data_IF_620800197636
#
_entry.id   IF_620800197636
#
_cell.length_a   1.000
_cell.length_b   1.000
_cell.length_c   1.000
_cell.angle_alpha   90.00
_cell.angle_beta   90.00
_cell.angle_gamma   90.00
#
_symmetry.space_group_name_H-M   'P 1'
#
loop_
_entity.id
_entity.type
_entity.pdbx_description
1 polymer ?
#
# COMPACT_ATOMS: atom_id res chain seq x y z
N UNK A 1 -46.48 45.80 -20.36
CA UNK A 1 -46.03 47.03 -21.19
C UNK A 1 -44.45 47.41 -20.13
N UNK A 2 -43.92 47.08 -21.02
CA UNK A 2 -41.72 47.52 -20.56
C UNK A 2 -41.59 46.23 -19.46
N UNK A 3 -40.26 45.44 -19.78
CA UNK A 3 -39.28 45.40 -20.60
C UNK A 3 -37.99 45.79 -20.70
N UNK A 4 -36.78 45.14 -19.97
CA UNK A 4 -35.62 45.03 -20.67
C UNK A 4 -34.54 45.54 -19.46
N UNK A 5 -33.75 44.88 -18.82
CA UNK A 5 -32.25 45.44 -18.74
C UNK A 5 -31.17 45.06 -17.59
N UNK A 6 -31.11 43.31 -17.75
CA UNK A 6 -29.80 42.61 -17.01
C UNK A 6 -29.48 41.24 -17.95
N UNK A 7 -29.09 41.36 -18.89
CA UNK A 7 -27.98 40.43 -19.40
C UNK A 7 -26.88 40.68 -20.60
N UNK A 8 -26.11 41.73 -19.93
CA UNK A 8 -24.75 41.81 -20.93
C UNK A 8 -23.58 42.25 -20.33
N UNK A 9 -23.10 41.29 -19.62
CA UNK A 9 -21.91 41.82 -18.64
C UNK A 9 -21.09 40.82 -18.19
N UNK A 10 -21.01 39.18 -18.55
CA UNK A 10 -20.74 37.87 -17.97
C UNK A 10 -19.68 37.58 -19.25
N UNK A 11 -20.44 38.07 -20.40
CA UNK A 11 -19.44 37.00 -21.62
C UNK A 11 -18.25 38.05 -22.08
N UNK A 12 -17.65 39.10 -21.32
CA UNK A 12 -17.14 40.10 -21.94
C UNK A 12 -15.66 39.61 -21.08
N UNK A 13 -15.79 39.39 -19.48
CA UNK A 13 -14.61 38.74 -18.69
C UNK A 13 -13.75 37.73 -18.87
N UNK A 14 -14.90 36.61 -19.25
CA UNK A 14 -14.26 35.35 -19.90
C UNK A 14 -13.52 35.19 -21.30
N UNK A 15 -14.14 36.33 -22.01
CA UNK A 15 -12.78 36.59 -23.12
C UNK A 15 -11.60 37.58 -23.08
N UNK A 16 -11.49 38.23 -22.05
CA UNK A 16 -10.18 38.94 -21.94
C UNK A 16 -9.13 38.06 -21.20
N UNK A 17 -9.65 37.26 -20.22
CA UNK A 17 -8.69 36.22 -19.31
C UNK A 17 -8.04 35.67 -20.33
N UNK A 18 -8.47 35.24 -21.03
CA UNK A 18 -7.96 33.89 -22.42
C UNK A 18 -7.05 34.47 -23.07
N UNK A 19 -7.56 35.81 -23.89
CA UNK A 19 -6.86 36.38 -24.45
C UNK A 19 -5.70 37.11 -23.80
N UNK A 20 -5.63 37.12 -22.49
CA UNK A 20 -4.31 37.75 -21.84
C UNK A 20 -3.48 36.77 -21.43
N UNK A 21 -4.16 35.76 -21.42
CA UNK A 21 -2.96 34.23 -21.32
C UNK A 21 -2.71 33.65 -22.17
N UNK A 22 -3.45 33.35 -23.12
CA UNK A 22 -2.75 33.69 -24.53
C UNK A 22 -1.66 34.24 -24.79
N UNK A 23 -1.59 35.73 -25.39
CA UNK A 23 -0.78 36.74 -25.02
C UNK A 23 0.06 36.70 -24.70
N UNK A 24 0.28 36.15 -23.19
CA UNK A 24 1.64 36.04 -22.38
C UNK A 24 2.31 34.96 -23.17
N UNK A 25 1.66 33.74 -23.21
CA UNK A 25 2.39 32.50 -23.44
C UNK A 25 3.03 32.88 -24.97
N UNK A 26 2.46 33.38 -25.80
CA UNK A 26 2.89 33.51 -26.59
C UNK A 26 4.58 34.69 -27.04
N UNK A 27 4.10 35.51 -25.92
CA UNK A 27 5.28 36.65 -25.28
C UNK A 27 6.45 35.82 -24.76
N UNK A 28 6.14 34.82 -24.28
CA UNK A 28 6.99 34.21 -23.65
C UNK A 28 7.54 32.77 -24.27
N UNK A 29 7.11 32.61 -24.83
CA UNK A 29 7.57 31.06 -26.28
C UNK A 29 8.61 32.02 -27.18
N UNK A 30 8.17 33.26 -27.36
CA UNK A 30 8.53 34.25 -28.50
C UNK A 30 10.10 34.67 -28.09
N UNK A 31 10.21 35.37 -26.58
CA UNK A 31 11.25 35.22 -25.85
C UNK A 31 12.30 34.46 -25.54
N UNK A 32 11.47 33.30 -25.83
CA UNK A 32 12.51 32.30 -25.61
C UNK A 32 13.34 31.35 -26.87
N UNK A 33 12.30 31.66 -27.88
CA UNK A 33 12.93 31.25 -29.40
C UNK A 33 13.86 31.93 -29.60
N UNK A 34 14.15 33.37 -29.30
CA UNK A 34 14.84 34.44 -29.66
C UNK A 34 16.39 34.09 -28.92
N UNK A 35 15.81 33.97 -27.32
CA UNK A 35 17.20 33.62 -27.04
C UNK A 35 17.54 32.31 -27.40
N UNK A 36 16.98 31.69 -27.52
CA UNK A 36 17.83 29.83 -28.44
C UNK A 36 18.25 30.50 -29.50
N UNK A 37 18.21 31.33 -30.53
CA UNK A 37 18.32 31.33 -31.60
C UNK A 37 20.33 32.69 -31.65
N UNK A 38 20.01 33.71 -30.59
CA UNK A 38 20.88 33.88 -30.46
C UNK A 38 22.38 33.47 -29.47
N UNK A 39 21.79 32.25 -28.67
CA UNK A 39 22.68 30.84 -28.18
C UNK A 39 23.80 30.36 -29.57
N UNK A 40 22.73 30.16 -30.18
CA UNK A 40 23.18 28.96 -31.10
C UNK A 40 23.81 29.68 -32.45
N UNK A 41 24.19 31.38 -32.82
CA UNK A 41 25.07 31.74 -33.00
C UNK A 41 26.07 32.07 -32.87
N UNK A 42 26.56 31.85 -31.40
CA UNK A 42 27.84 32.42 -30.68
C UNK A 42 28.63 30.88 -30.67
N UNK A 43 27.51 29.74 -30.45
CA UNK A 43 28.66 28.56 -30.49
C UNK A 43 29.02 28.29 -31.76
N UNK A 44 29.20 28.88 -32.81
CA UNK A 44 29.76 28.23 -33.73
C UNK A 44 31.02 29.19 -34.02
N UNK A 45 31.49 30.23 -33.36
CA UNK A 45 32.35 30.98 -33.53
C UNK A 45 33.85 30.83 -32.64
N UNK A 46 33.81 30.37 -31.81
CA UNK A 46 34.27 29.81 -31.31
C UNK A 46 34.92 28.08 -30.32
N UNK A 47 35.94 27.10 -32.07
CA UNK A 47 36.49 26.46 -31.74
C UNK A 47 37.65 26.57 -31.23
N UNK A 48 37.88 25.34 -30.47
CA UNK A 48 39.53 25.57 -29.70
C UNK A 48 39.63 26.23 -28.86
N UNK A 49 39.48 25.83 -27.33
CA UNK A 49 40.20 25.79 -26.03
C UNK A 49 39.81 25.12 -24.61
N UNK A 50 40.83 24.29 -24.05
CA UNK A 50 40.50 23.25 -23.24
C UNK A 50 39.74 23.79 -21.96
N UNK A 51 39.03 22.71 -21.34
CA UNK A 51 39.16 22.41 -19.94
C UNK A 51 39.31 23.36 -19.01
N UNK A 52 38.62 23.92 -18.42
CA UNK A 52 38.36 24.38 -17.01
C UNK A 52 37.80 24.99 -16.39
N UNK A 53 37.32 24.40 -15.02
CA UNK A 53 36.10 24.17 -14.25
C UNK A 53 34.86 25.43 -13.91
N UNK A 54 33.90 24.73 -14.05
CA UNK A 54 32.41 25.52 -13.72
C UNK A 54 32.17 25.47 -12.66
N UNK A 55 32.77 26.56 -11.41
CA UNK A 55 32.26 26.55 -9.92
C UNK A 55 32.11 28.13 -9.82
N UNK A 56 32.20 28.86 -10.63
CA UNK A 56 31.67 30.35 -10.37
C UNK A 56 31.20 30.98 -11.54
N UNK A 57 29.87 31.23 -12.00
CA UNK A 57 28.89 32.17 -12.91
C UNK A 57 27.78 31.79 -12.45
N UNK A 58 26.98 31.76 -11.44
CA UNK A 58 25.87 32.25 -11.69
C UNK A 58 25.31 34.03 -10.61
N UNK A 59 26.07 34.82 -10.40
CA UNK A 59 25.84 35.77 -9.81
C UNK A 59 26.18 37.13 -10.63
N UNK A 60 26.23 36.80 -12.02
CA UNK A 60 25.93 38.11 -12.84
C UNK A 60 24.75 38.04 -13.80
N UNK A 61 23.30 37.87 -13.57
CA UNK A 61 22.11 37.36 -14.41
C UNK A 61 21.40 38.33 -14.19
N UNK A 62 21.20 39.25 -12.69
CA UNK A 62 20.34 40.15 -12.43
C UNK A 62 20.15 41.52 -13.43
N UNK A 63 20.96 41.89 -13.84
CA UNK A 63 21.76 43.25 -14.55
C UNK A 63 21.33 43.48 -16.19
N UNK A 64 21.36 42.13 -16.77
CA UNK A 64 20.97 42.86 -18.52
C UNK A 64 19.18 42.27 -18.46
N UNK A 65 18.77 42.15 -17.78
CA UNK A 65 16.89 42.00 -18.27
C UNK A 65 16.21 43.13 -18.02
N UNK A 66 16.37 44.38 -17.81
CA UNK A 66 15.91 45.50 -17.76
C UNK A 66 16.14 46.54 -19.11
N UNK A 67 17.06 45.90 -20.15
CA UNK A 67 17.14 46.97 -21.36
C UNK A 67 16.60 46.77 -22.41
N UNK A 68 15.46 45.68 -22.35
CA UNK A 68 14.48 44.87 -23.85
C UNK A 68 13.22 45.28 -23.23
N UNK A 69 12.73 45.96 -22.61
CA UNK A 69 11.22 45.95 -22.50
C UNK A 69 10.47 47.59 -21.52
N UNK A 70 11.63 48.93 -22.25
CA UNK A 70 10.88 50.42 -21.94
C UNK A 70 9.68 50.03 -21.60
N UNK A 71 8.60 49.78 -20.96
CA UNK A 71 7.43 50.24 -20.03
C UNK A 71 7.36 50.05 -18.98
N UNK A 72 7.27 50.94 -18.17
CA UNK A 72 6.56 51.12 -17.24
C UNK A 72 5.48 50.46 -16.28
N UNK A 73 5.16 49.04 -16.03
CA UNK A 73 4.55 48.32 -15.23
C UNK A 73 4.93 48.50 -14.39
N UNK A 74 4.25 49.06 -13.21
CA UNK A 74 4.24 48.49 -11.67
C UNK A 74 3.06 47.68 -11.60
N UNK A 75 3.35 46.64 -11.25
CA UNK A 75 2.60 45.17 -11.10
C UNK A 75 2.82 45.12 -9.42
N UNK A 76 2.25 44.96 -8.50
CA UNK A 76 2.32 44.51 -7.42
C UNK A 76 1.99 42.63 -7.21
N UNK A 77 3.65 42.47 -7.76
CA UNK A 77 3.33 41.63 -8.56
C UNK A 77 4.07 40.16 -7.14
N UNK A 78 5.12 41.10 -6.14
CA UNK A 78 5.57 40.36 -5.36
C UNK A 78 4.65 40.24 -4.08
N UNK A 79 3.45 41.03 -4.08
CA UNK A 79 2.41 40.56 -2.96
C UNK A 79 1.71 38.82 -2.80
N UNK A 80 1.19 39.38 -4.46
CA UNK A 80 0.26 38.45 -5.20
C UNK A 80 1.20 37.06 -4.95
N UNK A 81 2.62 36.82 -5.61
CA UNK A 81 3.28 36.11 -5.70
C UNK A 81 3.78 35.49 -4.27
N UNK A 82 3.99 35.91 -3.27
CA UNK A 82 4.05 35.45 -1.59
C UNK A 82 2.62 34.96 -1.26
N UNK A 83 1.56 35.63 -1.52
CA UNK A 83 0.15 35.39 -0.79
C UNK A 83 -0.18 33.95 -1.44
N UNK A 84 -0.08 33.81 -3.11
CA UNK A 84 -0.39 32.39 -3.87
C UNK A 84 1.02 31.30 -2.90
N UNK A 85 2.06 31.57 -2.64
CA UNK A 85 3.18 30.64 -2.07
C UNK A 85 2.46 30.48 -1.09
N UNK A 86 2.20 30.99 0.12
CA UNK A 86 1.61 30.79 1.45
C UNK A 86 0.40 30.30 1.03
N UNK A 87 0.03 30.61 0.51
CA UNK A 87 -1.94 29.45 0.39
C UNK A 87 -1.00 28.15 0.19
N UNK A 88 -0.22 27.90 -0.85
CA UNK A 88 0.46 26.59 -1.52
C UNK A 88 0.66 26.01 -0.45
N UNK A 89 1.68 26.80 0.72
CA UNK A 89 2.41 25.83 1.85
C UNK A 89 1.33 25.84 2.35
N UNK A 90 0.39 26.98 3.22
CA UNK A 90 -0.46 26.04 3.90
C UNK A 90 -1.52 25.12 3.71
N UNK A 91 -1.84 25.15 2.46
CA UNK A 91 -2.79 23.67 1.72
C UNK A 91 -2.03 22.51 1.75
N UNK A 92 -0.45 22.32 1.88
CA UNK A 92 0.27 21.16 1.90
C UNK A 92 0.22 21.33 3.30
N UNK A 93 0.71 21.93 4.13
CA UNK A 93 0.38 21.74 5.61
C UNK A 93 -0.88 21.20 6.49
N UNK A 94 -1.96 21.31 6.00
CA UNK A 94 -3.12 21.18 5.87
C UNK A 94 -3.73 19.29 5.15
N UNK A 95 -3.40 19.28 4.86
CA UNK A 95 -3.36 17.51 4.01
C UNK A 95 -3.22 16.79 5.03
N UNK A 96 -4.37 15.70 5.57
CA UNK A 96 -3.92 14.83 6.67
C UNK A 96 -3.08 13.51 5.90
N UNK A 97 -2.00 13.25 7.19
CA UNK A 97 -1.09 12.11 6.78
C UNK A 97 -1.83 11.00 5.85
N UNK A 98 -1.22 10.38 4.87
CA UNK A 98 -1.75 9.19 4.27
C UNK A 98 -2.07 8.02 4.78
N UNK A 99 -0.79 8.08 5.96
CA UNK A 99 -1.14 7.12 7.16
C UNK A 99 -2.13 6.76 8.06
N UNK A 100 -2.98 8.09 8.52
CA UNK A 100 -4.07 8.43 9.26
C UNK A 100 -5.27 8.00 8.20
N UNK A 101 -5.31 8.59 6.63
CA UNK A 101 -6.25 8.25 5.81
C UNK A 101 -6.49 6.45 6.01
N UNK A 102 -5.37 6.11 5.47
CA UNK A 102 -5.05 4.83 5.56
C UNK A 102 -5.71 3.76 6.70
N UNK A 103 -5.54 4.07 8.14
CA UNK A 103 -5.63 3.60 9.04
C UNK A 103 -6.96 4.39 9.16
N UNK A 104 -7.63 4.82 9.11
CA UNK A 104 -9.53 5.22 8.83
C UNK A 104 -9.96 4.64 7.71
N UNK A 105 -9.34 4.36 6.54
CA UNK A 105 -9.92 3.92 5.67
C UNK A 105 -10.41 1.68 5.73
N UNK A 106 -9.09 1.52 6.20
CA UNK A 106 -9.05 0.30 6.46
C UNK A 106 -9.86 -0.43 7.71
N UNK A 107 -9.89 0.80 9.18
CA UNK A 107 -10.72 0.32 9.93
C UNK A 107 -11.92 0.95 9.87
N UNK A 108 -12.34 1.36 8.63
CA UNK A 108 -13.60 1.50 8.41
C UNK A 108 -13.83 0.31 7.83
N UNK A 109 -13.14 -0.02 6.78
CA UNK A 109 -13.62 -1.29 5.78
C UNK A 109 -14.09 -2.12 6.74
N UNK A 110 -13.20 -2.71 7.73
CA UNK A 110 -13.10 -3.83 8.91
C UNK A 110 -14.47 -3.78 9.57
N UNK A 111 -15.00 -2.46 10.32
CA UNK A 111 -15.47 -2.48 11.04
C UNK A 111 -17.07 -2.61 10.51
N UNK A 112 -17.72 -2.02 8.81
CA UNK A 112 -18.66 -2.11 8.38
C UNK A 112 -18.59 -2.79 8.03
N UNK A 113 -17.53 -3.91 7.13
CA UNK A 113 -17.75 -5.10 6.63
C UNK A 113 -18.64 -6.02 7.87
N UNK A 114 -17.86 -5.73 8.96
CA UNK A 114 -18.34 -6.98 10.07
C UNK A 114 -19.69 -6.77 10.31
N UNK A 115 -20.00 -5.43 10.62
CA UNK A 115 -21.16 -5.44 11.05
C UNK A 115 -22.38 -6.04 9.69
N UNK A 116 -21.64 -5.30 8.85
CA UNK A 116 -22.72 -6.18 7.40
C UNK A 116 -23.16 -7.38 7.57
N UNK A 117 -21.80 -8.19 7.85
CA UNK A 117 -21.44 -9.89 7.97
C UNK A 117 -22.20 -9.89 9.22
N UNK A 118 -22.29 -9.70 10.46
CA UNK A 118 -23.20 -9.94 11.34
C UNK A 118 -24.92 -9.78 10.93
N UNK A 119 -25.08 -8.59 10.72
CA UNK A 119 -26.69 -8.50 9.81
C UNK A 119 -27.36 -9.09 9.33
N UNK A 120 -26.30 -9.59 8.30
CA UNK A 120 -27.09 -10.55 7.03
C UNK A 120 -26.44 -12.13 6.92
N UNK A 121 -25.76 -12.38 8.27
CA UNK A 121 -25.04 -14.08 8.56
C UNK A 121 -24.66 -14.27 7.52
N UNK A 122 -23.47 -13.45 6.60
CA UNK A 122 -22.53 -13.57 5.45
C UNK A 122 -21.54 -14.05 5.92
N UNK A 123 -20.97 -14.21 7.17
CA UNK A 123 -19.66 -14.32 7.69
C UNK A 123 -19.68 -16.26 7.85
N UNK A 124 -18.15 -16.41 7.32
CA UNK A 124 -18.20 -17.91 7.70
C UNK A 124 -17.45 -18.36 8.72
N UNK A 125 -17.29 -19.61 9.64
CA UNK A 125 -16.49 -19.46 10.60
C UNK A 125 -15.20 -20.49 10.14
N UNK A 126 -13.88 -20.02 10.10
CA UNK A 126 -13.16 -20.59 9.18
C UNK A 126 -12.73 -21.31 10.32
N UNK A 127 -12.54 -22.09 11.28
CA UNK A 127 -11.99 -22.64 12.06
C UNK A 127 -12.97 -24.14 12.57
N UNK A 128 -14.35 -23.94 11.51
CA UNK A 128 -14.69 -25.15 11.54
C UNK A 128 -14.41 -25.96 10.59
N UNK A 129 -13.56 -27.27 11.02
CA UNK A 129 -13.20 -28.35 10.06
C UNK A 129 -13.96 -28.71 8.56
N UNK A 130 -15.18 -28.42 8.79
CA UNK A 130 -15.96 -29.01 7.61
C UNK A 130 -15.84 -28.12 6.57
N UNK A 131 -16.20 -27.01 7.05
CA UNK A 131 -15.83 -25.89 6.77
C UNK A 131 -14.44 -25.62 6.07
N UNK A 132 -13.55 -25.35 6.50
CA UNK A 132 -11.92 -25.71 6.40
C UNK A 132 -11.51 -26.67 5.60
N UNK A 133 -11.95 -27.81 5.84
CA UNK A 133 -11.36 -28.74 4.89
C UNK A 133 -12.64 -29.03 3.23
N UNK A 134 -13.26 -28.07 3.10
CA UNK A 134 -14.48 -27.90 2.02
C UNK A 134 -15.31 -29.06 1.75
N UNK A 135 -15.49 -29.82 2.63
CA UNK A 135 -16.61 -31.03 2.68
C UNK A 135 -17.86 -29.77 2.38
N UNK A 136 -17.81 -28.72 3.28
CA UNK A 136 -19.17 -27.78 2.90
C UNK A 136 -18.75 -26.39 2.26
N UNK A 137 -19.30 -26.10 1.39
CA UNK A 137 -19.12 -24.83 0.56
C UNK A 137 -19.70 -23.65 1.58
N UNK A 138 -18.83 -22.62 1.12
CA UNK A 138 -20.12 -21.26 1.99
C UNK A 138 -21.19 -21.18 1.32
N UNK A 139 -22.50 -20.66 2.53
CA UNK A 139 -23.20 -20.99 2.11
C UNK A 139 -23.77 -20.20 0.69
N UNK A 140 -23.34 -18.68 0.76
CA UNK A 140 -23.40 -18.01 -0.08
C UNK A 140 -22.57 -18.04 -1.80
N UNK A 141 -21.88 -19.36 -1.46
CA UNK A 141 -20.94 -19.82 -2.89
C UNK A 141 -21.34 -19.40 -4.22
N UNK A 142 -22.52 -19.90 -4.51
CA UNK A 142 -22.87 -19.84 -5.55
C UNK A 142 -24.16 -18.28 -5.90
N UNK A 143 -24.16 -17.74 -5.09
CA UNK A 143 -24.30 -16.72 -4.40
C UNK A 143 -23.91 -14.97 -5.39
N UNK A 144 -22.75 -15.35 -4.62
CA UNK A 144 -21.40 -14.38 -4.53
C UNK A 144 -20.39 -14.84 -5.02
N UNK A 145 -19.72 -14.10 -6.02
CA UNK A 145 -18.66 -14.62 -6.49
C UNK A 145 -17.55 -14.31 -5.39
N UNK A 146 -17.54 -13.18 -4.65
CA UNK A 146 -16.48 -13.04 -3.43
C UNK A 146 -16.71 -14.09 -2.31
N UNK A 147 -17.50 -14.78 -2.09
CA UNK A 147 -17.92 -15.89 -1.31
C UNK A 147 -17.32 -16.91 -1.49
N UNK A 148 -16.92 -17.21 -2.64
CA UNK A 148 -16.03 -18.02 -3.57
C UNK A 148 -14.59 -18.44 -3.19
N UNK A 149 -14.01 -19.40 -2.69
CA UNK A 149 -12.51 -19.30 -1.84
C UNK A 149 -11.47 -19.31 -3.87
N UNK A 150 -12.28 -19.27 -4.54
CA UNK A 150 -11.61 -19.42 -5.99
C UNK A 150 -11.34 -18.32 -6.71
N UNK A 151 -12.59 -16.92 -6.26
CA UNK A 151 -12.33 -15.50 -6.84
C UNK A 151 -10.75 -15.29 -6.99
N UNK A 152 -11.00 -14.15 -8.55
CA UNK A 152 -9.49 -13.69 -8.27
C UNK A 152 -8.35 -12.92 -7.58
N UNK A 153 -9.48 -12.36 -6.77
CA UNK A 153 -9.15 -11.20 -5.71
C UNK A 153 -8.11 -12.47 -4.67
N UNK A 154 -8.73 -13.68 -4.31
CA UNK A 154 -8.38 -14.39 -3.18
C UNK A 154 -7.22 -14.76 -4.19
N UNK A 155 -7.39 -15.59 -5.56
CA UNK A 155 -5.77 -16.60 -5.90
C UNK A 155 -4.98 -15.93 -6.75
N UNK A 156 -5.07 -14.60 -7.05
CA UNK A 156 -3.92 -13.52 -7.35
C UNK A 156 -3.80 -12.93 -6.72
N UNK A 157 -3.94 -12.08 -5.82
CA UNK A 157 -3.85 -11.00 -4.92
C UNK A 157 -3.77 -11.38 -3.76
N UNK A 158 -4.38 -11.68 -2.67
CA UNK A 158 -4.61 -12.04 -1.71
C UNK A 158 -3.42 -12.90 -0.97
N UNK A 159 -3.45 -14.30 -1.63
CA UNK A 159 -2.83 -15.48 -1.54
C UNK A 159 -1.47 -14.85 -1.45
N UNK A 160 -1.08 -14.05 -2.51
CA UNK A 160 0.36 -13.65 -2.56
C UNK A 160 0.61 -12.08 -2.29
N UNK A 161 0.18 -11.66 -1.39
CA UNK A 161 -0.03 -10.17 -0.88
C UNK A 161 1.05 -9.86 -0.54
N UNK A 162 2.18 -10.85 0.20
CA UNK A 162 2.87 -10.12 0.88
C UNK A 162 4.62 -9.72 -0.24
N UNK A 163 4.17 -10.93 -1.41
CA UNK A 163 4.78 -10.32 -2.95
C UNK A 163 4.51 -9.57 -3.47
N UNK A 164 3.44 -8.97 -3.89
CA UNK A 164 2.73 -7.74 -4.41
C UNK A 164 2.93 -6.46 -3.54
N UNK A 165 3.05 -6.66 -2.44
CA UNK A 165 3.34 -5.58 -1.48
C UNK A 165 4.98 -5.16 -1.21
N UNK A 166 6.00 -6.61 -1.42
CA UNK A 166 7.84 -6.18 -1.81
C UNK A 166 7.09 -5.54 -2.90
N UNK A 167 7.30 -6.11 -4.15
CA UNK A 167 6.98 -5.67 -5.33
C UNK A 167 7.01 -4.05 -5.48
N UNK A 168 5.65 -3.90 -4.94
CA UNK A 168 5.70 -2.10 -4.96
C UNK A 168 6.98 -1.41 -4.24
N UNK A 169 7.00 -1.98 -2.32
CA UNK A 169 8.00 -1.40 -2.27
C UNK A 169 9.44 -1.31 -2.78
N UNK A 170 9.73 -2.31 -3.64
CA UNK A 170 11.14 -2.25 -4.09
C UNK A 170 11.06 -1.27 -5.60
N UNK A 171 9.84 -0.84 -6.19
CA UNK A 171 9.34 -0.18 -7.42
C UNK A 171 9.28 1.12 -6.68
N UNK A 172 8.91 1.40 -5.36
CA UNK A 172 9.06 2.68 -4.81
C UNK A 172 10.46 3.01 -4.57
N UNK A 173 11.48 2.08 -4.00
CA UNK A 173 12.84 2.78 -3.37
C UNK A 173 13.44 2.44 -4.62
N UNK A 174 13.30 1.73 -5.70
CA UNK A 174 14.27 1.40 -6.71
C UNK A 174 14.71 2.95 -7.50
N UNK A 175 13.13 3.92 -7.76
CA UNK A 175 13.06 4.60 -8.42
C UNK A 175 12.64 5.91 -7.14
N UNK A 176 13.38 5.97 -6.39
CA UNK A 176 13.19 7.06 -4.89
C UNK A 176 14.20 7.85 -5.47
N UNK A 177 14.33 9.18 -5.98
CA UNK A 177 15.48 10.47 -6.35
C UNK A 177 16.61 10.26 -5.51
N UNK A 178 17.77 10.09 -6.09
CA UNK A 178 18.67 10.33 -5.38
C UNK A 178 18.99 11.62 -4.63
N UNK A 179 18.71 12.71 -5.48
CA UNK A 179 18.57 14.13 -5.46
C UNK A 179 18.34 14.71 -3.66
N UNK A 180 16.66 14.21 -3.97
CA UNK A 180 16.14 14.08 -2.45
C UNK A 180 16.44 14.37 -0.96
N UNK A 181 18.17 13.46 -1.08
CA UNK A 181 18.89 13.85 0.39
C UNK A 181 19.32 15.06 0.36
N UNK A 182 19.91 15.90 -0.92
CA UNK A 182 20.90 16.90 -0.60
C UNK A 182 19.79 17.93 -0.91
N UNK A 183 18.27 17.80 -1.14
CA UNK A 183 17.60 19.19 -0.35
C UNK A 183 17.65 19.81 0.70
N UNK A 184 17.86 20.61 0.89
CA UNK A 184 18.08 21.32 2.37
C UNK A 184 16.34 21.85 3.00
N UNK A 185 15.54 21.07 2.66
CA UNK A 185 14.06 21.00 2.91
C UNK A 185 14.48 20.91 4.50
N UNK A 186 13.95 21.34 5.58
CA UNK A 186 13.98 21.15 6.80
C UNK A 186 13.09 20.42 7.29
N UNK A 187 12.33 19.14 6.78
CA UNK A 187 11.32 18.43 6.69
C UNK A 187 12.35 17.13 6.98
N UNK A 188 11.98 16.36 7.90
CA UNK A 188 12.49 14.73 8.24
C UNK A 188 11.84 14.03 6.38
N UNK A 189 13.11 13.84 5.96
CA UNK A 189 12.58 13.02 4.45
C UNK A 189 13.23 11.79 4.81
N UNK A 190 12.22 10.90 4.80
CA UNK A 190 12.92 9.14 5.11
C UNK A 190 14.02 8.42 4.45
N UNK A 191 14.72 7.86 4.56
CA UNK A 191 16.00 7.82 3.90
C UNK A 191 15.60 6.85 3.19
N UNK A 192 17.15 6.16 1.91
CA UNK A 192 16.36 4.76 1.58
C UNK A 192 16.62 3.95 2.22
N UNK A 193 17.78 3.96 3.20
CA UNK A 193 18.25 2.86 4.61
C UNK A 193 17.49 2.40 5.52
N UNK A 194 16.44 3.83 6.15
CA UNK A 194 15.34 3.65 6.70
C UNK A 194 14.49 2.74 5.95
N UNK A 195 13.87 2.90 4.91
CA UNK A 195 12.51 2.53 4.05
C UNK A 195 13.11 0.63 3.78
N UNK A 196 14.35 0.50 3.79
CA UNK A 196 14.76 -0.93 3.64
C UNK A 196 14.68 -1.25 5.56
N UNK A 197 15.07 -0.67 6.19
CA UNK A 197 15.40 -1.02 7.83
C UNK A 197 13.99 -1.72 7.95
N UNK A 198 12.68 -0.81 7.46
CA UNK A 198 11.25 -1.05 7.90
C UNK A 198 10.83 -2.15 6.70
N UNK A 199 11.43 -2.20 5.77
CA UNK A 199 10.80 -3.42 5.03
C UNK A 199 11.21 -4.99 5.39
N UNK A 200 12.74 -4.84 5.79
CA UNK A 200 13.45 -5.86 6.80
C UNK A 200 12.69 -6.21 7.68
N UNK A 201 12.47 -5.54 8.90
CA UNK A 201 11.56 -5.44 9.91
C UNK A 201 9.79 -5.92 9.51
N UNK A 202 9.57 -5.59 8.89
CA UNK A 202 7.96 -6.23 8.32
C UNK A 202 8.24 -7.12 7.75
N UNK A 203 9.11 -7.68 6.79
CA UNK A 203 9.14 -9.21 5.98
C UNK A 203 9.61 -10.09 7.24
N UNK A 204 10.14 -9.75 8.72
CA UNK A 204 10.55 -10.80 9.76
C UNK A 204 8.95 -10.72 10.37
N UNK A 205 8.28 -9.53 10.58
CA UNK A 205 7.43 -9.77 11.09
C UNK A 205 6.35 -11.19 10.55
N UNK A 206 6.18 -10.63 9.35
CA UNK A 206 5.26 -11.43 8.21
C UNK A 206 6.00 -12.96 8.64
N UNK A 207 7.43 -13.36 8.46
CA UNK A 207 7.93 -14.62 8.64
C UNK A 207 7.77 -15.61 9.87
N UNK A 208 7.48 -14.49 10.98
CA UNK A 208 7.51 -15.07 12.25
C UNK A 208 5.66 -15.80 12.46
N UNK A 209 4.79 -14.91 11.76
CA UNK A 209 3.35 -15.25 11.80
C UNK A 209 2.91 -15.86 10.94
N UNK A 210 3.30 -16.06 9.71
CA UNK A 210 2.70 -16.76 7.95
C UNK A 210 3.78 -17.88 7.55
N UNK A 211 4.92 -17.84 8.53
CA UNK A 211 6.28 -18.71 7.67
C UNK A 211 6.91 -19.53 8.63
N UNK A 212 7.19 -21.12 8.16
CA UNK A 212 7.90 -22.08 9.52
C UNK A 212 9.40 -21.51 9.80
N UNK A 213 9.08 -19.90 10.73
CA UNK A 213 10.42 -19.60 10.89
C UNK A 213 10.96 -20.60 12.43
N UNK A 214 11.61 -21.41 12.69
CA UNK A 214 11.60 -22.22 13.95
C UNK A 214 10.65 -22.97 14.08
N UNK A 215 9.62 -23.90 13.70
CA UNK A 215 9.19 -24.56 13.68
C UNK A 215 7.61 -24.02 13.13
N UNK A 216 6.36 -24.53 14.02
CA UNK A 216 4.89 -24.12 13.50
C UNK A 216 4.87 -22.45 13.85
N UNK A 217 4.66 -22.31 12.92
CA UNK A 217 3.94 -20.31 12.61
C UNK A 217 3.10 -20.34 13.76
N UNK A 218 3.53 -18.69 14.17
CA UNK A 218 3.02 -18.23 15.53
C UNK A 218 1.09 -18.10 15.66
N UNK A 219 0.54 -18.02 14.35
CA UNK A 219 -0.89 -18.36 14.59
C UNK A 219 -1.15 -19.94 14.14
N UNK A 220 -0.38 -20.76 14.10
CA UNK A 220 -0.75 -22.19 14.21
C UNK A 220 -0.77 -22.65 16.13
N UNK A 221 0.46 -21.99 16.73
CA UNK A 221 0.36 -22.05 18.03
C UNK A 221 -0.56 -21.60 18.63
N UNK A 222 -1.02 -20.53 18.62
CA UNK A 222 -1.92 -19.89 19.00
C UNK A 222 -3.31 -20.24 18.92
N UNK A 223 -3.61 -21.08 17.77
CA UNK A 223 -4.59 -21.83 17.39
C UNK A 223 -4.45 -23.14 18.79
N UNK A 224 -3.35 -24.12 18.54
CA UNK A 224 -3.41 -25.18 19.78
C UNK A 224 -3.61 -24.62 20.90
N UNK A 225 -2.90 -23.65 21.44
CA UNK A 225 -3.04 -22.78 22.56
C UNK A 225 -4.57 -22.52 23.27
N UNK A 226 -5.39 -22.67 22.19
CA UNK A 226 -6.96 -21.96 22.59
C UNK A 226 -7.31 -23.02 22.35
N UNK A 227 -7.01 -24.35 22.23
CA UNK A 227 -7.93 -25.31 22.05
C UNK A 227 -8.16 -26.55 20.73
N UNK A 228 -7.34 -26.10 19.80
CA UNK A 228 -7.27 -26.39 18.68
C UNK A 228 -7.05 -27.64 18.46
N UNK A 229 -7.33 -28.64 17.60
CA UNK A 229 -7.03 -29.80 17.29
C UNK A 229 -6.87 -29.93 16.42
N UNK A 230 -5.67 -30.89 16.03
CA UNK A 230 -5.37 -31.50 14.80
C UNK A 230 -6.52 -32.45 14.13
N UNK A 231 -7.01 -32.77 13.22
CA UNK A 231 -7.93 -33.31 12.50
C UNK A 231 -7.67 -33.19 11.20
N UNK A 232 -8.57 -34.52 10.68
CA UNK A 232 -8.43 -35.08 9.08
C UNK A 232 -10.00 -35.13 8.72
N UNK A 233 -10.34 -34.91 7.29
CA UNK A 233 -11.77 -35.33 7.12
C UNK A 233 -11.87 -36.85 6.43
N UNK A 234 -12.41 -37.64 7.31
CA UNK A 234 -12.55 -38.70 6.57
C UNK A 234 -13.29 -38.81 4.73
N UNK A 235 -13.30 -39.62 4.24
CA UNK A 235 -14.35 -40.34 2.84
C UNK A 235 -15.60 -40.26 3.25
N UNK A 236 -15.94 -40.76 4.67
CA UNK A 236 -17.18 -40.77 5.06
C UNK A 236 -17.54 -39.46 5.09
N UNK A 237 -17.31 -38.32 5.05
CA UNK A 237 -17.76 -37.15 5.70
C UNK A 237 -17.15 -36.42 7.29
N UNK A 238 -16.75 -37.55 8.02
CA UNK A 238 -16.72 -37.45 9.24
C UNK A 238 -15.18 -36.96 9.86
N UNK A 239 -15.10 -35.85 10.39
CA UNK A 239 -13.80 -35.46 11.31
C UNK A 239 -13.23 -36.05 12.14
N UNK A 240 -11.75 -36.51 12.28
CA UNK A 240 -11.17 -37.98 13.07
C UNK A 240 -10.26 -36.89 13.69
N UNK A 241 -9.99 -36.53 14.97
CA UNK A 241 -8.62 -36.26 15.44
C UNK A 241 -7.65 -36.99 15.29
N UNK A 242 -5.78 -36.45 14.94
CA UNK A 242 -4.93 -37.01 15.23
C UNK A 242 -4.03 -36.89 15.94
N UNK A 243 -2.69 -37.21 16.51
CA UNK A 243 -1.90 -36.60 17.46
C UNK A 243 -1.28 -35.04 16.36
N UNK A 244 -1.52 -34.15 17.50
CA UNK A 244 -0.88 -32.54 16.96
C UNK A 244 0.74 -32.18 16.37
N UNK A 245 1.26 -33.32 16.50
CA UNK A 245 2.80 -33.55 15.72
C UNK A 245 2.54 -33.39 14.24
N UNK A 246 1.61 -34.43 14.03
CA UNK A 246 1.09 -34.81 12.18
C UNK A 246 0.75 -33.12 11.35
N UNK A 247 0.17 -32.25 12.32
CA UNK A 247 -0.41 -30.90 11.79
C UNK A 247 1.36 -29.85 11.80
N UNK A 248 1.92 -30.49 12.71
CA UNK A 248 3.44 -29.58 12.57
C UNK A 248 4.19 -30.30 11.25
N UNK A 249 4.11 -31.68 11.37
CA UNK A 249 4.70 -31.95 10.22
C UNK A 249 4.17 -31.81 9.20
N UNK A 250 3.41 -31.40 8.99
CA UNK A 250 2.12 -31.67 7.92
C UNK A 250 2.76 -32.65 6.87
N UNK A 251 3.08 -33.76 7.48
CA UNK A 251 2.53 -35.45 7.03
C UNK A 251 1.42 -35.56 6.13
N UNK A 252 1.88 -36.08 5.34
CA UNK A 252 0.30 -36.97 4.47
C UNK A 252 0.02 -37.59 5.69
N UNK A 253 -1.54 -38.20 5.72
CA UNK A 253 -1.93 -39.31 6.30
C UNK A 253 -2.73 -40.15 5.14
N UNK A 254 -2.31 -41.36 5.34
CA UNK A 254 -3.33 -42.25 4.84
C UNK A 254 -3.62 -43.49 5.33
N UNK A 255 -4.53 -44.82 5.42
CA UNK A 255 -4.67 -45.52 5.97
C UNK A 255 -3.52 -47.01 5.85
N UNK A 256 -3.22 -46.71 4.62
CA UNK A 256 -1.41 -47.53 4.05
C UNK A 256 -0.20 -47.29 5.20
N UNK A 257 0.16 -45.76 5.45
CA UNK A 257 0.69 -45.50 5.65
C UNK A 257 1.28 -44.96 7.59
N UNK A 258 -0.20 -45.15 7.99
CA UNK A 258 -0.68 -44.94 9.58
C UNK A 258 -1.61 -45.84 9.99
N UNK A 259 -1.45 -46.82 9.71
CA UNK A 259 -2.60 -48.09 10.15
C UNK A 259 -3.05 -47.74 11.51
N UNK A 260 -2.45 -47.29 12.35
CA UNK A 260 -2.60 -47.34 13.99
C UNK A 260 -3.62 -45.91 14.34
N UNK A 261 -3.78 -45.05 13.10
CA UNK A 261 -4.26 -44.03 13.07
C UNK A 261 -6.12 -44.03 12.85
N UNK A 262 -6.32 -45.25 11.84
CA UNK A 262 -7.37 -45.24 11.05
C UNK A 262 -8.06 -46.86 11.44
N UNK A 263 -7.25 -47.68 11.76
CA UNK A 263 -7.95 -49.33 12.24
C UNK A 263 -8.12 -49.41 13.67
N UNK A 264 -9.40 -48.16 14.31
CA UNK A 264 -9.66 -48.21 15.86
C UNK A 264 -11.13 -48.46 15.80
N UNK A 265 -11.83 -48.97 17.03
CA UNK A 265 -13.08 -50.03 16.53
C UNK A 265 -14.04 -48.66 16.88
N UNK A 266 -13.81 -47.08 16.47
CA UNK A 266 -15.16 -46.52 15.93
C UNK A 266 -15.01 -46.34 14.87
N UNK A 267 -13.86 -46.90 13.81
CA UNK A 267 -13.63 -46.51 12.42
C UNK A 267 -13.69 -47.40 12.02
N UNK A 268 -13.59 -48.52 12.05
CA UNK A 268 -13.02 -50.03 11.57
C UNK A 268 -14.48 -50.47 11.11
N UNK A 269 -15.68 -49.77 11.73
CA UNK A 269 -16.94 -50.13 10.84
C UNK A 269 -17.97 -49.20 9.84
N UNK A 270 -16.83 -48.31 8.71
CA UNK A 270 -17.10 -47.41 8.12
C UNK A 270 -16.51 -48.57 7.08
N UNK A 271 -17.39 -48.95 6.07
CA UNK A 271 -17.18 -49.39 4.84
C UNK A 271 -16.49 -48.89 3.59
N UNK A 272 -16.33 -47.21 3.87
CA UNK A 272 -16.07 -46.31 3.01
C UNK A 272 -14.59 -45.89 3.58
N UNK A 273 -14.29 -46.53 4.21
CA UNK A 273 -12.27 -45.85 5.10
C UNK A 273 -11.41 -46.98 4.73
N UNK A 274 -11.86 -47.98 3.98
CA UNK A 274 -10.86 -49.18 3.62
C UNK A 274 -10.44 -48.69 2.33
N UNK A 275 -10.78 -47.95 1.36
CA UNK A 275 -9.58 -47.15 0.22
C UNK A 275 -8.97 -46.48 0.44
N UNK A 276 -7.77 -46.61 0.06
CA UNK A 276 -6.24 -46.02 0.28
C UNK A 276 -6.78 -44.42 -0.15
N UNK A 277 -6.72 -43.62 0.59
CA UNK A 277 -6.77 -42.55 0.46
C UNK A 277 -6.15 -41.35 1.26
N UNK A 278 -5.74 -40.23 0.86
CA UNK A 278 -4.32 -39.00 1.67
C UNK A 278 -5.46 -37.98 2.27
N UNK A 279 -4.66 -37.46 2.85
CA UNK A 279 -5.65 -36.14 3.46
C UNK A 279 -4.27 -35.86 4.37
N UNK A 280 -4.34 -34.37 4.51
CA UNK A 280 -3.32 -33.82 5.17
C UNK A 280 -3.99 -33.37 6.39
N UNK A 281 -3.56 -33.29 7.43
CA UNK A 281 -4.19 -33.25 9.13
C UNK A 281 -3.85 -31.61 8.98
N UNK A 282 -5.07 -30.61 9.47
CA UNK A 282 -4.92 -29.35 9.97
C UNK A 282 -5.92 -29.27 11.12
N UNK A 283 -5.02 -28.28 11.93
CA UNK A 283 -5.53 -27.70 12.95
C UNK A 283 -6.71 -26.92 13.11
N UNK A 284 -7.95 -27.48 13.70
CA UNK A 284 -9.25 -27.01 13.61
C UNK A 284 -9.89 -26.48 15.06
N UNK A 285 -10.96 -25.80 15.06
CA UNK A 285 -11.82 -25.83 16.39
C UNK A 285 -11.29 -24.88 17.82
N UNK A 286 -10.17 -24.46 17.25
CA UNK A 286 -9.48 -23.65 18.03
C UNK A 286 -9.78 -22.14 17.45
N UNK A 287 -9.31 -20.85 18.37
CA UNK A 287 -9.04 -19.77 17.89
C UNK A 287 -8.33 -19.47 16.20
N UNK A 288 -9.04 -19.16 15.44
CA UNK A 288 -8.32 -19.13 14.09
C UNK A 288 -8.50 -17.42 13.92
N UNK A 289 -7.13 -16.83 14.06
CA UNK A 289 -7.07 -15.25 14.02
C UNK A 289 -7.02 -15.18 12.58
N UNK A 290 -7.49 -13.87 12.06
CA UNK A 290 -7.29 -14.00 10.57
C UNK A 290 -6.08 -13.83 9.63
N UNK A 291 -5.88 -15.07 9.39
CA UNK A 291 -4.18 -14.16 8.55
C UNK A 291 -4.27 -13.21 7.30
N UNK A 292 -5.31 -13.15 6.46
CA UNK A 292 -5.42 -12.18 6.04
C UNK A 292 -5.59 -10.85 6.42
N UNK A 293 -6.42 -10.49 7.49
CA UNK A 293 -7.05 -9.43 8.14
C UNK A 293 -6.08 -8.81 8.65
N UNK A 294 -4.66 -9.45 9.20
CA UNK A 294 -3.45 -9.66 9.89
C UNK A 294 -2.52 -9.06 8.30
N UNK A 295 -2.10 -9.65 7.39
CA UNK A 295 -1.33 -9.87 6.36
C UNK A 295 -1.90 -8.11 5.79
N UNK A 296 -3.15 -8.18 5.07
CA UNK A 296 -3.23 -6.93 4.64
C UNK A 296 -3.21 -5.97 5.29
N UNK A 297 -3.74 -6.11 6.89
CA UNK A 297 -3.61 -4.71 7.55
C UNK A 297 -2.35 -3.98 7.32
N UNK A 298 -1.22 -4.68 7.70
CA UNK A 298 0.23 -4.64 8.39
C UNK A 298 0.65 -3.97 6.70
N UNK A 299 0.31 -4.88 5.34
CA UNK A 299 1.02 -4.30 3.92
C UNK A 299 0.55 -3.14 3.55
N UNK A 300 -1.26 -2.72 3.75
CA UNK A 300 -1.61 -1.41 3.70
C UNK A 300 -1.02 -0.30 4.46
N UNK A 301 -0.88 -0.38 5.50
CA UNK A 301 0.07 0.47 6.39
C UNK A 301 1.35 0.86 6.20
N UNK A 302 1.82 -0.51 5.54
CA UNK A 302 3.20 -0.76 5.67
C UNK A 302 3.58 0.28 4.63
N UNK A 303 2.88 0.35 3.28
CA UNK A 303 2.79 1.03 1.92
C UNK A 303 2.30 2.46 1.90
N UNK A 304 1.64 2.97 3.01
CA UNK A 304 1.62 3.68 3.18
C UNK A 304 2.67 4.86 3.84
N UNK A 305 3.03 4.17 4.49
CA UNK A 305 4.19 4.80 5.36
C UNK A 305 5.57 4.96 4.20
N UNK A 306 5.69 4.01 3.13
CA UNK A 306 6.41 3.97 2.18
C UNK A 306 6.05 5.22 0.60
N UNK A 307 4.78 5.71 0.52
CA UNK A 307 4.56 6.31 -0.59
C UNK A 307 4.62 7.81 0.23
N UNK A 308 4.38 8.08 1.49
CA UNK A 308 4.71 9.10 2.39
C UNK A 308 5.76 9.97 1.88
N UNK A 309 7.09 9.83 1.94
CA UNK A 309 8.64 10.70 1.26
C UNK A 309 7.99 11.20 -0.19
N UNK A 310 7.38 10.13 -0.97
CA UNK A 310 7.28 10.53 -2.26
C UNK A 310 6.00 11.29 -2.43
N UNK A 311 5.17 11.76 -1.44
CA UNK A 311 4.21 13.29 -1.69
C UNK A 311 4.49 13.77 -1.40
N UNK A 312 5.32 14.18 -0.39
CA UNK A 312 6.01 15.17 -0.27
C UNK A 312 7.39 15.75 -0.41
N UNK A 313 7.49 15.14 -2.02
CA UNK A 313 8.53 15.78 -3.25
C UNK A 313 8.13 16.47 -4.09
N UNK A 314 8.38 17.41 -4.67
CA UNK A 314 7.77 18.12 -6.01
C UNK A 314 7.18 17.48 -7.00
N UNK A 315 6.68 17.91 -7.68
CA UNK A 315 6.39 16.99 -8.89
C UNK A 315 7.80 16.81 -9.65
N UNK A 316 8.91 17.70 -9.71
CA UNK A 316 9.68 18.20 -10.84
C UNK A 316 10.89 17.35 -10.52
N UNK A 317 10.93 16.55 -9.28
CA UNK A 317 11.77 15.84 -8.65
C UNK A 317 11.18 14.56 -9.20
N UNK A 318 10.04 14.16 -9.25
CA UNK A 318 10.06 13.12 -9.35
C UNK A 318 9.80 12.20 -11.11
N UNK A 319 10.86 11.50 -11.38
CA UNK A 319 11.09 10.89 -12.10
C UNK A 319 9.73 9.88 -13.05
N UNK A 320 9.27 9.89 -14.19
CA UNK A 320 8.13 9.14 -15.11
C UNK A 320 8.08 8.10 -14.30
N UNK A 321 8.91 7.38 -14.11
CA UNK A 321 9.27 5.92 -13.38
C UNK A 321 8.74 5.78 -12.13
N UNK A 322 8.75 6.86 -11.42
CA UNK A 322 8.64 6.91 -10.08
C UNK A 322 7.16 7.40 -9.91
N UNK A 323 6.67 8.25 -10.50
CA UNK A 323 5.37 8.52 -10.74
C UNK A 323 4.53 7.33 -11.17
N UNK A 324 4.66 6.35 -11.61
CA UNK A 324 4.15 4.89 -12.03
C UNK A 324 4.24 3.89 -10.90
N UNK A 325 5.06 3.93 -9.97
CA UNK A 325 5.63 2.96 -8.88
C UNK A 325 4.15 4.00 -7.89
N UNK A 326 4.32 5.32 -7.99
CA UNK A 326 3.40 5.57 -6.49
C UNK A 326 2.10 5.29 -7.18
N UNK A 327 1.83 5.53 -8.73
CA UNK A 327 0.21 5.13 -8.78
C UNK A 327 0.13 3.61 -8.82
N UNK A 328 0.99 3.13 -9.25
CA UNK A 328 0.96 1.29 -9.03
C UNK A 328 0.54 0.96 -7.38
N UNK A 329 1.45 1.89 -6.59
CA UNK A 329 0.90 1.29 -4.95
C UNK A 329 0.05 1.93 -4.87
N UNK A 330 -0.46 2.48 -5.19
CA UNK A 330 -1.96 3.28 -4.29
C UNK A 330 -2.93 2.63 -5.17
N UNK A 331 -2.77 2.20 -6.37
CA UNK A 331 -3.66 0.65 -6.91
C UNK A 331 -3.89 -0.50 -5.97
N UNK A 332 -2.69 -0.84 -5.43
CA UNK A 332 -2.56 -1.79 -5.20
C UNK A 332 -2.96 -1.48 -3.53
N UNK A 333 -3.18 -0.63 -2.40
CA UNK A 333 -3.97 -0.25 -1.43
C UNK A 333 -5.07 -0.54 -1.61
N UNK A 334 -5.47 0.30 -2.86
CA UNK A 334 -7.10 0.32 -2.71
C UNK A 334 -7.60 -1.10 -3.04
N UNK A 335 -6.49 -1.83 -3.68
CA UNK A 335 -7.24 -3.54 -3.81
C UNK A 335 -6.84 -4.26 -2.39
N UNK A 336 -6.12 -3.57 -1.65
CA UNK A 336 -5.85 -4.31 -0.15
C UNK A 336 -7.07 -3.86 0.74
N UNK A 337 -7.54 -2.69 0.75
CA UNK A 337 -8.55 -1.75 1.48
C UNK A 337 -10.02 -2.86 1.02
N UNK A 338 -9.78 -2.68 -0.88
CA UNK A 338 -10.92 -3.67 -1.20
C UNK A 338 -10.90 -5.59 -0.61
N UNK A 339 -10.17 -5.93 -0.53
CA UNK A 339 -10.10 -7.19 -0.02
C UNK A 339 -10.41 -7.14 1.31
N UNK A 340 -9.78 -6.61 1.96
CA UNK A 340 -10.17 -6.56 3.50
C UNK A 340 -11.93 -6.62 3.62
N UNK A 341 -12.06 -5.33 3.04
CA UNK A 341 -14.17 -5.30 2.96
C UNK A 341 -14.69 -6.79 2.15
N UNK A 342 -14.13 -7.12 1.57
CA UNK A 342 -14.38 -8.28 0.75
C UNK A 342 -14.37 -10.13 2.24
N UNK A 343 -13.13 -9.49 3.18
CA UNK A 343 -12.91 -10.96 3.86
C UNK A 343 -13.72 -10.33 4.70
N UNK A 344 -13.81 -9.12 5.48
CA UNK A 344 -14.98 -8.88 6.82
C UNK A 344 -16.10 -9.27 6.34
N UNK A 345 -16.80 -9.36 4.85
CA UNK A 345 -18.14 -9.29 4.78
C UNK A 345 -17.97 -10.84 4.61
N UNK A 346 -17.35 -11.62 4.41
CA UNK A 346 -17.95 -13.43 3.69
C UNK A 346 -17.01 -14.14 4.45
N UNK A 347 -15.85 -13.70 5.17
CA UNK A 347 -15.01 -14.83 5.75
C UNK A 347 -14.91 -14.28 7.22
N UNK A 348 -14.47 -15.46 8.01
CA UNK A 348 -14.01 -15.23 10.12
C UNK A 348 -15.36 -14.86 10.29
N UNK A 349 -15.02 -15.39 11.76
CA UNK A 349 -15.92 -14.92 12.69
C UNK A 349 -15.20 -13.46 13.15
N UNK A 350 -16.34 -12.52 13.95
CA UNK A 350 -16.06 -11.25 14.16
C UNK A 350 -14.72 -10.76 15.40
N UNK A 351 -14.53 -11.80 16.01
CA UNK A 351 -13.53 -12.54 16.98
C UNK A 351 -12.08 -12.53 16.09
N UNK A 352 -12.22 -13.57 14.95
CA UNK A 352 -11.30 -13.78 14.23
C UNK A 352 -10.52 -12.52 13.63
N UNK A 353 -11.42 -11.74 13.15
CA UNK A 353 -11.63 -10.71 12.50
C UNK A 353 -10.42 -9.30 12.95
N UNK A 354 -11.22 -9.10 14.31
CA UNK A 354 -10.45 -7.95 15.15
C UNK A 354 -9.20 -8.89 15.88
N UNK A 355 -8.83 -9.95 15.83
CA UNK A 355 -7.54 -10.07 16.91
C UNK A 355 -6.38 -10.27 15.60
N UNK A 356 -6.91 -10.55 14.26
CA UNK A 356 -6.08 -10.50 13.07
C UNK A 356 -5.97 -9.11 13.28
N UNK A 357 -6.72 -8.05 12.95
CA UNK A 357 -6.50 -6.93 12.52
C UNK A 357 -5.73 -6.23 13.80
N UNK A 358 -6.14 -6.36 15.32
CA UNK A 358 -4.57 -5.91 16.30
C UNK A 358 -3.24 -6.67 16.08
N UNK A 359 -3.27 -7.84 15.39
CA UNK A 359 -1.88 -8.30 15.30
C UNK A 359 -1.32 -7.45 13.67
N UNK A 360 -2.03 -6.80 12.84
CA UNK A 360 -1.83 -6.60 11.73
C UNK A 360 -0.92 -4.86 11.99
N UNK A 361 -2.03 -4.50 13.14
CA UNK A 361 -1.51 -2.83 13.53
C UNK A 361 -0.74 -2.98 14.57
N UNK A 362 0.29 -4.26 15.16
CA UNK A 362 1.34 -4.48 16.06
C UNK A 362 1.94 -4.59 14.99
N UNK A 363 1.90 -5.41 14.20
CA UNK A 363 3.33 -6.04 13.02
C UNK A 363 3.68 -4.55 12.60
N UNK A 364 2.43 -3.38 11.99
CA UNK A 364 2.95 -2.47 11.73
C UNK A 364 3.40 -1.60 12.45
N UNK A 365 3.32 -1.23 13.97
CA UNK A 365 4.20 -0.52 15.12
C UNK A 365 5.38 -0.80 15.27
N UNK A 366 5.27 -1.99 14.92
CA UNK A 366 6.59 -2.88 15.34
C UNK A 366 7.98 -2.19 14.12
N UNK A 367 7.45 -1.92 12.92
CA UNK A 367 8.49 -1.40 11.38
C UNK A 367 8.41 0.32 12.54
N UNK A 368 7.71 0.49 13.15
CA UNK A 368 7.70 2.45 13.70
C UNK A 368 9.03 2.50 14.72
N UNK A 369 9.10 1.49 15.50
CA UNK A 369 10.41 1.44 16.17
C UNK A 369 11.27 2.14 15.93
N UNK A 370 11.75 3.31 17.14
CA UNK A 370 13.26 4.45 16.76
C UNK A 370 14.23 3.52 16.09
N UNK A 371 14.60 2.02 16.89
CA UNK A 371 15.55 1.58 16.05
C UNK A 371 15.46 1.27 14.51
N UNK A 372 14.93 1.27 13.52
CA UNK A 372 14.77 1.37 12.11
C UNK A 372 14.40 2.65 11.62
N UNK A 373 14.09 3.76 12.63
CA UNK A 373 14.49 5.22 11.95
C UNK A 373 15.78 5.89 12.34
N UNK A 374 16.10 6.41 10.93
CA UNK A 374 17.51 7.26 10.96
C UNK A 374 17.65 8.03 11.91
N UNK A 375 18.22 8.82 12.61
CA UNK A 375 18.22 9.54 13.41
C UNK A 375 19.32 11.09 12.52
N UNK A 376 18.57 11.90 12.47
CA UNK A 376 19.29 13.35 12.31
C UNK A 376 20.49 13.77 12.72
N UNK A 377 21.66 13.74 12.42
CA UNK A 377 22.66 14.04 13.24
C UNK A 377 21.81 15.59 13.41
N UNK A 378 21.77 15.60 14.65
CA UNK A 378 21.65 17.50 15.02
C UNK A 378 23.04 17.88 14.69
N UNK A 379 22.75 19.22 13.88
CA UNK A 379 23.83 19.84 13.28
C UNK A 379 23.88 20.85 14.65
N UNK A 380 25.31 20.67 15.29
CA UNK A 380 25.85 21.84 16.29
C UNK A 380 25.91 22.83 15.75
N UNK A 381 25.28 23.58 15.85
CA UNK A 381 25.43 25.18 15.10
C UNK A 381 26.80 25.76 16.50
N UNK A 382 27.75 25.60 15.99
CA UNK A 382 28.47 26.68 16.93
C UNK A 382 28.84 27.69 16.48
#
# INVERSE_FOLDING_TARGET
MLSNGFYLRESDALGLETKRSVATKRQILECRLRTYFQTSRLTTRHSHVTRFSVTHYVESRSENVEECCGHDFHVDDNHDVHKAQARSEAKVASMPDIRRITFVALSSAILFGTIYSVATHSYLDTSDPLVALGHVKHPLHDVSYFARKTNILNTVFIKRAWGWTTGAFLALWLTYPSTANDSGSRRRVMTGREMLKKWLAATAVWMVFAAWFFGPALLERLTSFSGGECVVLLPSGKVHPVPLEYCYSRTVLSPASHPELFFIPPLVLDEEIIGDWESRPRLMRGHDVSGHIFLLTMSVLFLADMIRPSLSLPSALRSTAHNCAITATAILMAIWVFAIWMTSVYFHTPFEKLTGYILGLAGFLFTQLPFFQERIPEVHEN
#
